data_IF_028498048844
#
_entry.id   IF_028498048844
#
_cell.length_a   1.000
_cell.length_b   1.000
_cell.length_c   1.000
_cell.angle_alpha   90.00
_cell.angle_beta   90.00
_cell.angle_gamma   90.00
#
_symmetry.space_group_name_H-M   'P 1'
#
loop_
_entity.id
_entity.type
_entity.pdbx_description
1 polymer ?
#
# COMPACT_ATOMS: atom_id res chain seq x y z
N UNK A 1 -7.11 -18.31 10.33
CA UNK A 1 -5.86 -17.66 10.66
C UNK A 1 -5.16 -17.70 9.26
N UNK A 2 -4.47 -19.24 8.74
CA UNK A 2 -3.93 -19.56 7.65
C UNK A 2 -4.52 -18.86 6.63
N UNK A 3 -5.57 -18.63 6.10
CA UNK A 3 -6.37 -17.82 4.73
C UNK A 3 -6.16 -16.31 4.69
N UNK A 4 -6.21 -15.69 6.33
CA UNK A 4 -5.31 -14.50 6.24
C UNK A 4 -4.06 -14.19 5.82
N UNK A 5 -3.11 -14.93 6.54
CA UNK A 5 -2.15 -15.03 5.89
C UNK A 5 -1.52 -14.94 4.76
N UNK A 6 -2.16 -16.08 3.82
CA UNK A 6 -2.28 -16.17 2.07
C UNK A 6 -2.67 -15.02 1.57
N UNK A 7 -3.82 -14.65 1.89
CA UNK A 7 -4.25 -13.65 1.50
C UNK A 7 -3.37 -12.18 1.31
N UNK A 8 -2.93 -11.98 3.26
CA UNK A 8 -1.71 -11.20 2.89
C UNK A 8 -0.66 -11.03 2.23
N UNK A 9 0.22 -11.96 2.13
CA UNK A 9 1.23 -12.44 1.30
C UNK A 9 0.38 -12.14 -0.59
N UNK A 10 -0.44 -12.05 -0.63
CA UNK A 10 -0.74 -11.66 -2.65
C UNK A 10 -0.25 -10.51 -2.57
N UNK A 11 -1.63 -9.91 -1.51
CA UNK A 11 -1.13 -8.57 -1.82
C UNK A 11 0.10 -7.57 -1.14
N UNK A 12 0.99 -7.94 -0.25
CA UNK A 12 2.51 -7.90 -0.56
C UNK A 12 3.05 -8.00 -1.81
N UNK A 13 3.20 -9.20 -2.17
CA UNK A 13 3.82 -9.24 -3.38
C UNK A 13 2.78 -8.48 -4.45
N UNK A 14 1.66 -8.12 -4.63
CA UNK A 14 1.50 -7.03 -5.49
C UNK A 14 1.71 -5.55 -5.11
N UNK A 15 2.11 -5.27 -4.14
CA UNK A 15 2.42 -4.03 -3.21
C UNK A 15 4.31 -3.84 -4.08
N UNK A 16 4.76 -4.91 -3.82
CA UNK A 16 6.21 -5.18 -4.38
C UNK A 16 6.45 -5.06 -5.80
N UNK A 17 5.48 -5.51 -6.54
CA UNK A 17 5.06 -5.53 -8.09
C UNK A 17 5.33 -4.22 -8.52
N UNK A 18 4.02 -3.38 -7.85
CA UNK A 18 3.57 -1.51 -8.00
C UNK A 18 4.94 -1.01 -7.97
N UNK A 19 5.69 -1.05 -6.75
CA UNK A 19 6.95 -0.40 -6.45
C UNK A 19 8.06 -0.72 -7.41
N UNK A 20 7.89 -1.84 -7.43
CA UNK A 20 9.04 -1.79 -8.77
C UNK A 20 8.95 -1.58 -10.25
N UNK A 21 7.05 -1.96 -10.91
CA UNK A 21 7.26 -0.71 -12.25
C UNK A 21 7.36 0.77 -11.96
N UNK A 22 6.58 1.23 -10.82
CA UNK A 22 6.87 2.89 -10.61
C UNK A 22 8.41 3.39 -9.89
N UNK A 23 9.04 2.33 -10.28
CA UNK A 23 10.63 2.92 -9.60
C UNK A 23 11.02 3.97 -10.56
N UNK A 24 10.80 3.77 -12.05
CA UNK A 24 11.65 5.09 -12.49
C UNK A 24 10.45 5.88 -12.91
N UNK A 25 9.29 5.95 -12.33
CA UNK A 25 7.98 7.17 -13.49
C UNK A 25 7.99 7.69 -11.99
N UNK A 26 7.87 7.36 -11.08
CA UNK A 26 7.55 7.96 -9.33
C UNK A 26 8.55 7.75 -8.18
N UNK A 27 9.75 7.79 -8.81
CA UNK A 27 11.00 8.14 -7.69
C UNK A 27 10.97 8.97 -6.74
N UNK A 28 10.16 9.91 -6.89
CA UNK A 28 9.91 10.98 -6.44
C UNK A 28 8.80 11.53 -5.88
N UNK A 29 7.64 11.29 -6.56
CA UNK A 29 6.37 11.04 -6.05
C UNK A 29 6.41 10.60 -4.20
N UNK A 30 5.69 10.78 -3.72
CA UNK A 30 5.25 10.73 -2.24
C UNK A 30 4.39 9.37 -1.91
N UNK A 31 3.28 8.89 -2.47
CA UNK A 31 3.02 7.66 -2.66
C UNK A 31 3.55 7.00 -2.81
N UNK A 32 4.54 6.63 -3.91
CA UNK A 32 5.55 6.01 -3.39
C UNK A 32 6.24 5.29 -2.89
N UNK A 33 7.19 6.89 -2.36
CA UNK A 33 7.82 6.46 -1.14
C UNK A 33 7.15 5.81 -0.12
N UNK A 34 6.27 6.35 0.44
CA UNK A 34 5.62 5.18 1.34
C UNK A 34 5.16 4.17 1.29
N UNK A 35 4.59 3.93 -0.09
CA UNK A 35 4.58 2.57 -0.33
C UNK A 35 6.04 1.30 -0.20
N UNK A 36 6.94 1.92 -0.32
CA UNK A 36 8.13 1.57 -0.14
C UNK A 36 8.23 1.48 1.41
N UNK A 37 8.25 2.32 2.14
CA UNK A 37 8.16 2.78 3.85
C UNK A 37 6.90 1.59 4.18
N UNK A 38 5.79 1.28 3.57
CA UNK A 38 4.97 0.03 3.82
C UNK A 38 5.50 -1.04 3.46
N UNK A 39 6.15 -1.27 2.70
CA UNK A 39 6.94 -2.71 2.07
C UNK A 39 8.05 -3.30 3.38
N UNK A 40 8.33 -2.20 3.72
CA UNK A 40 9.40 -2.29 4.81
C UNK A 40 8.75 -2.29 6.06
N UNK A 41 8.07 -2.00 6.64
CA UNK A 41 7.11 -2.05 7.64
C UNK A 41 6.60 -3.42 8.09
N UNK A 42 5.94 -3.95 6.85
CA UNK A 42 5.51 -5.60 6.95
C UNK A 42 6.25 -6.12 7.20
N UNK A 43 7.95 -6.29 6.59
CA UNK A 43 8.62 -7.40 6.67
C UNK A 43 9.45 -6.76 8.29
N UNK A 44 9.07 -6.07 8.84
CA UNK A 44 10.10 -5.99 10.54
C UNK A 44 8.37 -6.05 11.02
N UNK A 45 6.90 -6.16 10.87
CA UNK A 45 6.12 -6.74 11.78
C UNK A 45 5.68 -5.71 12.50
N UNK A 46 5.57 -4.26 12.29
CA UNK A 46 5.96 -3.49 12.63
C UNK A 46 4.67 -2.84 12.87
N UNK A 47 3.14 -3.43 12.95
CA UNK A 47 1.56 -3.45 12.95
C UNK A 47 0.60 -2.07 13.18
N UNK A 48 1.04 -1.61 13.78
CA UNK A 48 0.44 0.02 13.86
C UNK A 48 0.64 1.15 13.14
N UNK A 49 2.68 0.71 13.23
CA UNK A 49 2.75 1.84 11.76
C UNK A 49 2.56 1.44 10.16
N UNK A 50 2.12 -0.04 10.35
CA UNK A 50 1.68 -0.62 8.84
C UNK A 50 -0.03 0.24 8.67
N UNK A 51 -0.60 0.04 9.74
CA UNK A 51 -1.58 0.64 9.77
C UNK A 51 -2.08 2.06 9.24
N UNK A 52 -1.32 2.78 9.93
CA UNK A 52 -1.02 4.48 9.62
C UNK A 52 -0.77 4.27 8.47
N UNK A 53 0.70 4.27 8.03
CA UNK A 53 0.94 4.38 6.49
C UNK A 53 0.09 3.89 5.53
N UNK A 54 -0.77 3.01 5.41
CA UNK A 54 -1.37 2.40 4.59
C UNK A 54 -3.09 3.30 4.68
N UNK A 55 -3.28 4.32 5.80
CA UNK A 55 -4.06 5.31 5.94
C UNK A 55 -2.91 6.70 5.34
N UNK A 56 -2.17 6.82 5.34
CA UNK A 56 -1.65 8.02 4.63
C UNK A 56 -1.50 7.64 2.82
N UNK A 57 -1.20 6.31 2.55
CA UNK A 57 -1.22 6.16 1.08
C UNK A 57 -2.50 6.28 0.81
N UNK A 58 -3.09 5.76 1.28
CA UNK A 58 -5.04 5.90 0.89
C UNK A 58 -5.39 7.79 0.82
N UNK A 59 -5.21 8.22 1.96
CA UNK A 59 -5.34 10.15 1.75
C UNK A 59 -4.37 11.04 0.56
N UNK A 60 -3.17 10.22 0.26
CA UNK A 60 -2.63 10.88 -0.69
C UNK A 60 -3.19 10.23 -1.58
N UNK A 61 -3.59 9.17 -2.23
CA UNK A 61 -4.22 8.90 -3.78
C UNK A 61 -5.15 9.37 -3.53
N UNK A 62 -6.17 9.41 -2.72
CA UNK A 62 -7.66 10.31 -2.93
C UNK A 62 -7.79 11.91 -3.18
N UNK A 63 -6.93 12.31 -2.28
CA UNK A 63 -6.37 13.92 -3.04
C UNK A 63 -5.72 13.90 -4.34
N UNK A 64 -4.65 12.94 -5.21
CA UNK A 64 -4.40 12.99 -6.18
C UNK A 64 -5.35 12.57 -7.34
N UNK A 65 -6.28 11.63 -6.97
CA UNK A 65 -7.59 11.46 -7.50
C UNK A 65 -8.47 12.03 -7.89
N UNK A 66 -9.09 12.79 -6.93
CA UNK A 66 -9.64 14.63 -6.79
C UNK A 66 -9.47 15.12 -8.02
N UNK A 67 -7.82 15.46 -8.01
CA UNK A 67 -6.91 16.28 -9.59
C UNK A 67 -6.87 15.62 -10.68
N UNK A 68 -7.55 14.53 -10.60
CA UNK A 68 -7.56 13.98 -12.21
C UNK A 68 -6.25 13.08 -12.66
N UNK A 69 -5.20 13.29 -11.77
CA UNK A 69 -3.96 12.68 -12.01
C UNK A 69 -3.69 10.93 -11.56
N UNK A 70 -3.12 10.53 -12.79
CA UNK A 70 -3.36 8.72 -12.93
C UNK A 70 -4.13 8.18 -11.89
N UNK A 71 -5.57 8.11 -12.24
CA UNK A 71 -6.80 7.80 -11.50
C UNK A 71 -6.79 5.86 -11.67
N UNK A 72 -5.89 5.79 -12.49
CA UNK A 72 -5.94 4.13 -12.56
C UNK A 72 -5.40 3.60 -11.16
N UNK A 73 -3.96 4.38 -11.09
CA UNK A 73 -3.32 3.67 -9.89
C UNK A 73 -3.47 4.33 -9.20
N UNK A 74 -3.75 5.67 -8.91
CA UNK A 74 -4.19 6.02 -7.36
C UNK A 74 -5.77 4.72 -7.12
N UNK A 75 -6.50 4.58 -7.84
CA UNK A 75 -7.84 3.37 -7.34
C UNK A 75 -7.02 2.64 -6.82
N UNK A 76 -6.08 2.04 -8.06
CA UNK A 76 -5.41 0.35 -7.56
C UNK A 76 -4.76 0.45 -6.36
N UNK A 77 -4.03 1.89 -5.83
CA UNK A 77 -3.16 1.41 -4.82
C UNK A 77 -4.36 1.57 -3.41
N UNK A 78 -5.12 2.41 -3.38
CA UNK A 78 -6.40 2.84 -2.87
C UNK A 78 -6.80 1.77 -2.16
N UNK A 79 -7.56 0.52 -3.15
CA UNK A 79 -7.63 -0.90 -2.94
C UNK A 79 -7.00 -1.80 -2.75
N UNK A 80 -5.48 -2.15 -2.88
CA UNK A 80 -4.42 -1.96 -2.35
C UNK A 80 -4.29 -1.87 -0.34
N UNK A 81 -4.22 -0.84 -0.39
CA UNK A 81 -3.91 -0.69 0.95
C UNK A 81 -4.59 -0.51 2.48
N UNK A 82 -6.29 -0.49 1.48
CA UNK A 82 -7.01 -0.65 2.43
C UNK A 82 -7.78 -2.24 2.60
N UNK A 83 -6.87 -2.96 1.82
CA UNK A 83 -7.09 -4.42 1.85
C UNK A 83 -6.19 -5.40 2.66
N UNK A 84 -5.05 -4.21 2.33
CA UNK A 84 -3.72 -5.00 3.28
C UNK A 84 -4.33 -4.59 5.30
N UNK A 85 -4.13 -2.94 5.29
CA UNK A 85 -5.04 -2.98 6.58
C UNK A 85 -5.85 -3.77 7.06
N UNK A 86 -7.05 -4.10 6.69
CA UNK A 86 -8.20 -5.06 6.78
C UNK A 86 -7.39 -6.18 6.86
N UNK A 87 -6.67 -6.25 6.45
CA UNK A 87 -5.96 -8.11 6.97
C UNK A 87 -5.11 -8.26 7.94
N UNK A 88 -4.37 -7.05 8.11
CA UNK A 88 -3.42 -6.83 9.28
C UNK A 88 -4.13 -6.56 10.49
N UNK A 89 -5.57 -5.84 10.28
CA UNK A 89 -6.43 -5.74 11.74
C UNK A 89 -7.20 -6.81 12.05
N UNK A 90 -7.55 -7.58 10.88
CA UNK A 90 -7.51 -9.23 11.46
C UNK A 90 -6.87 -9.94 12.13
N UNK A 91 -5.74 -10.09 11.30
CA UNK A 91 -4.47 -10.99 12.22
C UNK A 91 -4.19 -10.86 13.70
N UNK A 92 -3.78 -9.36 13.92
CA UNK A 92 -3.05 -8.57 15.12
C UNK A 92 -4.40 -8.06 15.75
#
# INVERSE_FOLDING_TARGET
MKKYHRLLNIEVEFLNNLIYRGNNQFKNNLRHRKMILLSRLIKKSNYSKIVNTCEDIYIICSSEAVLGHFLDINFTVMALVARIRYLIIKLF
#
